data_IF_738326054083
#
_entry.id   IF_738326054083
#
_cell.length_a   1.000
_cell.length_b   1.000
_cell.length_c   1.000
_cell.angle_alpha   90.00
_cell.angle_beta   90.00
_cell.angle_gamma   90.00
#
_symmetry.space_group_name_H-M   'P 1'
#
loop_
_entity.id
_entity.type
_entity.pdbx_description
1 polymer ?
#
# COMPACT_ATOMS: atom_id res chain seq x y z
N UNK A 1 3.37 2.39 14.99
CA UNK A 1 3.92 1.39 15.30
C UNK A 1 3.97 0.78 13.34
N UNK A 2 5.31 0.72 12.98
CA UNK A 2 5.53 0.31 11.27
C UNK A 2 5.53 -0.68 11.56
N UNK A 3 4.17 -1.31 10.33
CA UNK A 3 3.93 -2.63 9.83
C UNK A 3 4.79 -2.81 8.94
N UNK A 4 5.03 -4.35 8.72
CA UNK A 4 5.99 -5.24 7.27
C UNK A 4 4.94 -5.59 6.81
N UNK A 5 4.98 -5.07 5.62
CA UNK A 5 4.60 -5.42 4.21
C UNK A 5 5.27 -6.61 3.48
N UNK A 6 4.73 -7.71 2.70
CA UNK A 6 5.42 -8.41 1.82
C UNK A 6 4.12 -8.50 0.84
N UNK A 7 4.85 -7.98 -0.59
CA UNK A 7 4.23 -7.67 -1.99
C UNK A 7 3.15 -8.77 -2.15
N UNK A 8 2.26 -8.64 -2.79
CA UNK A 8 1.74 -10.34 -3.48
C UNK A 8 1.12 -10.27 -4.98
N UNK A 9 1.63 -11.56 -5.56
CA UNK A 9 1.57 -11.54 -7.25
C UNK A 9 0.44 -11.02 -7.20
N UNK A 10 0.16 -10.01 -7.29
CA UNK A 10 -1.03 -8.84 -8.06
C UNK A 10 -1.45 -9.71 -9.59
N UNK A 11 -0.58 -9.96 -10.53
CA UNK A 11 -0.76 -10.43 -11.59
C UNK A 11 -1.60 -11.26 -11.79
N UNK A 12 -1.93 -12.63 -11.54
CA UNK A 12 -2.82 -13.56 -11.61
C UNK A 12 -4.34 -13.19 -11.12
N UNK A 13 -4.19 -12.08 -9.82
CA UNK A 13 -5.67 -11.62 -9.17
C UNK A 13 -6.46 -10.37 -9.88
N UNK A 14 -5.75 -9.92 -11.36
CA UNK A 14 -6.10 -9.06 -12.23
C UNK A 14 -6.42 -9.51 -13.34
N UNK A 15 -6.16 -11.04 -13.82
CA UNK A 15 -6.92 -11.91 -14.57
C UNK A 15 -8.09 -11.31 -14.99
N UNK A 16 -8.09 -11.09 -16.22
CA UNK A 16 -10.03 -10.96 -16.62
C UNK A 16 -10.18 -9.34 -16.90
N UNK A 17 -9.57 -8.62 -16.37
CA UNK A 17 -9.67 -7.13 -15.94
C UNK A 17 -8.46 -6.31 -17.13
N UNK A 18 -9.39 -5.38 -17.08
CA UNK A 18 -9.11 -4.95 -18.42
C UNK A 18 -8.06 -3.04 -17.94
N UNK A 19 -8.52 -2.73 -16.96
CA UNK A 19 -7.70 -1.42 -16.24
C UNK A 19 -7.84 -1.84 -14.73
N UNK A 20 -6.95 -0.86 -14.05
CA UNK A 20 -6.67 -1.27 -12.43
C UNK A 20 -6.36 0.26 -12.16
N UNK A 21 -6.93 0.85 -11.06
CA UNK A 21 -5.92 2.08 -10.25
C UNK A 21 -5.15 1.34 -8.90
N UNK A 22 -4.27 1.86 -8.81
CA UNK A 22 -3.47 1.45 -7.89
C UNK A 22 -4.00 2.76 -6.46
N UNK A 23 -4.51 2.46 -5.50
CA UNK A 23 -4.02 2.66 -4.19
C UNK A 23 -2.76 2.62 -3.16
N UNK A 24 -2.37 3.35 -3.00
CA UNK A 24 -1.20 3.08 -2.38
C UNK A 24 -0.63 3.63 -0.99
N UNK A 25 -0.99 3.66 0.12
CA UNK A 25 -0.38 3.90 1.15
C UNK A 25 1.35 4.08 1.72
N UNK A 26 1.59 5.28 1.56
CA UNK A 26 2.62 5.75 1.40
C UNK A 26 3.57 5.40 3.04
N UNK A 27 2.70 5.71 3.89
CA UNK A 27 3.39 4.88 4.91
C UNK A 27 4.08 3.38 5.69
N UNK A 28 2.93 2.75 5.50
CA UNK A 28 2.66 1.19 5.47
C UNK A 28 3.96 0.15 4.21
N UNK A 29 2.97 0.30 3.30
CA UNK A 29 3.49 0.24 1.85
C UNK A 29 5.10 0.79 1.33
N UNK A 30 5.33 2.04 2.03
CA UNK A 30 6.44 2.85 1.59
C UNK A 30 7.33 2.81 2.55
N UNK A 31 6.99 1.93 3.77
CA UNK A 31 7.92 1.54 5.07
C UNK A 31 8.51 0.42 4.91
N UNK A 32 7.62 -0.43 4.20
CA UNK A 32 8.41 -1.82 4.18
C UNK A 32 9.21 -1.83 2.79
N UNK A 33 8.82 -1.24 2.43
CA UNK A 33 9.59 -1.12 0.62
C UNK A 33 11.03 -0.74 0.97
N UNK A 34 11.27 0.64 1.87
CA UNK A 34 11.69 1.03 2.19
C UNK A 34 13.33 0.45 2.84
N UNK A 35 12.52 -0.32 3.79
CA UNK A 35 13.30 -1.18 4.57
C UNK A 35 13.97 -2.58 3.78
N UNK A 36 13.15 -2.99 3.26
CA UNK A 36 13.30 -4.47 2.10
C UNK A 36 14.40 -3.99 1.73
N UNK A 37 14.70 -2.81 0.81
CA UNK A 37 15.77 -2.00 -0.24
C UNK A 37 16.80 -1.74 0.68
N UNK A 38 16.97 -1.44 2.01
CA UNK A 38 17.97 -0.64 2.61
C UNK A 38 18.44 0.94 2.54
N UNK A 39 16.99 1.40 2.50
CA UNK A 39 16.99 2.76 1.64
C UNK A 39 16.43 4.50 2.22
N UNK A 40 16.45 5.36 2.32
CA UNK A 40 15.48 6.46 2.87
C UNK A 40 13.95 6.11 2.63
N UNK A 41 13.14 6.42 3.80
CA UNK A 41 11.68 6.12 3.52
C UNK A 41 11.47 7.82 3.29
N UNK A 42 11.87 8.56 3.66
CA UNK A 42 11.33 9.85 3.28
C UNK A 42 12.89 10.34 3.17
N UNK A 43 12.50 11.67 1.69
CA UNK A 43 13.37 12.40 1.52
C UNK A 43 12.57 13.65 1.45
N UNK A 44 12.87 14.56 2.06
CA UNK A 44 12.08 15.90 2.30
C UNK A 44 13.03 17.11 0.87
N UNK A 45 14.23 17.13 0.67
CA UNK A 45 14.43 17.60 -0.55
C UNK A 45 14.37 17.27 -1.81
N UNK A 46 13.85 16.05 -2.22
CA UNK A 46 14.16 15.42 -3.14
C UNK A 46 12.70 15.29 -3.88
N UNK A 47 12.17 14.98 -2.31
CA UNK A 47 10.30 14.76 -2.83
C UNK A 47 9.73 14.95 -1.94
N UNK A 48 8.62 15.87 -2.36
CA UNK A 48 7.71 16.08 -1.10
C UNK A 48 6.75 14.88 -0.54
N UNK A 49 7.32 14.56 0.82
CA UNK A 49 6.69 13.14 1.33
C UNK A 49 6.29 11.77 0.68
N UNK A 50 7.57 12.00 -0.73
CA UNK A 50 6.92 10.55 -1.23
C UNK A 50 8.88 9.65 -0.82
N UNK A 51 7.75 8.32 -0.83
CA UNK A 51 8.48 7.67 -0.69
C UNK A 51 9.43 6.87 -2.26
N UNK A 52 10.12 6.80 -2.70
CA UNK A 52 11.21 6.79 -3.83
C UNK A 52 10.98 4.98 -3.99
N UNK A 53 11.59 4.45 -2.84
CA UNK A 53 10.75 2.52 -2.63
C UNK A 53 9.67 2.24 -3.44
N UNK A 54 8.49 3.07 -2.95
CA UNK A 54 7.42 2.85 -3.30
C UNK A 54 6.98 3.30 -4.44
N UNK A 55 7.63 4.26 -4.93
CA UNK A 55 6.98 4.72 -6.64
C UNK A 55 7.83 4.14 -7.45
N UNK A 56 9.55 3.13 -6.92
CA UNK A 56 10.13 1.79 -8.30
C UNK A 56 8.99 0.50 -8.38
N UNK A 57 8.60 0.87 -7.14
CA UNK A 57 7.70 -0.56 -7.57
C UNK A 57 6.37 -0.41 -7.83
N UNK A 58 5.62 0.90 -7.37
CA UNK A 58 4.43 0.93 -8.78
C UNK A 58 4.89 1.01 -9.86
N UNK A 59 6.26 1.80 -10.38
CA UNK A 59 6.82 1.44 -11.78
C UNK A 59 6.74 0.30 -12.71
N UNK A 60 7.30 -0.52 -11.65
CA UNK A 60 7.49 -2.10 -11.74
C UNK A 60 6.58 -2.99 -12.09
N UNK A 61 5.65 -2.51 -10.77
CA UNK A 61 4.08 -3.25 -10.78
C UNK A 61 3.37 -3.13 -12.38
N UNK A 62 3.28 -1.56 -12.52
CA UNK A 62 2.90 -1.30 -13.61
C UNK A 62 3.14 -1.46 -15.33
N UNK A 63 4.30 -1.67 -15.15
CA UNK A 63 4.62 -1.96 -16.35
C UNK A 63 4.41 -3.74 -16.48
N UNK A 64 4.66 -4.91 -15.31
CA UNK A 64 4.08 -5.97 -15.31
C UNK A 64 2.23 -5.99 -15.87
N UNK A 65 1.41 -4.82 -15.20
CA UNK A 65 0.19 -5.24 -15.32
C UNK A 65 0.17 -4.82 -17.06
N UNK A 66 0.96 -3.84 -17.68
CA UNK A 66 0.91 -3.37 -18.98
C UNK A 66 1.07 -4.54 -20.03
N UNK A 67 2.40 -5.14 -19.54
CA UNK A 67 2.53 -6.39 -20.16
C UNK A 67 1.53 -7.60 -20.45
N UNK A 68 0.56 -7.44 -19.45
CA UNK A 68 -0.98 -8.31 -19.34
C UNK A 68 -1.79 -7.70 -20.04
N UNK A 69 -1.51 -6.43 -20.62
CA UNK A 69 -2.88 -5.91 -21.55
C UNK A 69 -4.06 -4.99 -20.41
N UNK A 70 -3.34 -5.15 -19.01
CA UNK A 70 -4.00 -4.46 -18.08
C UNK A 70 -3.99 -2.88 -17.76
N UNK A 71 -4.64 -1.99 -18.25
CA UNK A 71 -4.12 -0.33 -18.10
C UNK A 71 -3.75 0.24 -16.82
N UNK A 72 -3.00 0.73 -16.22
CA UNK A 72 -2.71 1.49 -14.59
C UNK A 72 -2.71 2.56 -14.28
N UNK A 73 -3.54 2.94 -13.73
CA UNK A 73 -3.27 4.37 -12.98
C UNK A 73 -3.15 4.56 -11.53
N UNK A 74 -2.08 5.30 -11.25
CA UNK A 74 -1.72 5.64 -9.70
C UNK A 74 -3.00 6.92 -9.19
N UNK A 75 -3.89 6.16 -7.99
CA UNK A 75 -4.74 7.37 -7.26
C UNK A 75 -3.97 8.15 -6.89
N UNK A 76 -4.24 9.48 -6.77
CA UNK A 76 -3.74 11.00 -6.21
C UNK A 76 -4.85 10.90 -5.29
N UNK A 77 -5.04 11.13 -3.72
CA UNK A 77 -5.24 12.15 -3.12
C UNK A 77 -4.92 13.06 -2.48
N UNK A 78 -3.44 13.43 -2.86
CA UNK A 78 -3.09 15.20 -2.35
C UNK A 78 -1.75 15.04 -1.57
N UNK A 79 -0.72 15.85 -1.24
CA UNK A 79 0.10 15.41 -0.59
C UNK A 79 0.61 15.40 0.36
N UNK A 80 0.16 15.78 1.62
CA UNK A 80 -0.20 15.07 3.17
C UNK A 80 -1.06 13.92 3.22
N UNK A 81 -2.12 13.68 2.23
CA UNK A 81 -3.04 13.03 2.44
C UNK A 81 -3.10 11.83 2.21
N UNK A 82 -1.88 11.38 1.35
CA UNK A 82 -1.99 10.31 1.06
C UNK A 82 -1.04 8.97 2.12
N UNK A 83 -0.20 10.08 2.89
CA UNK A 83 0.55 9.50 3.60
C UNK A 83 -0.51 8.12 4.45
N UNK A 84 -1.73 8.60 4.75
CA UNK A 84 -2.42 7.60 5.78
C UNK A 84 -3.05 6.80 5.14
N UNK A 85 -3.34 5.97 4.19
CA UNK A 85 -4.83 5.71 3.46
C UNK A 85 -5.93 5.45 3.97
N UNK A 86 -5.62 4.50 5.61
CA UNK A 86 -6.77 4.01 6.51
C UNK A 86 -7.38 5.49 7.31
N UNK A 87 -6.16 6.17 7.50
CA UNK A 87 -7.36 8.14 8.04
C UNK A 87 -7.74 8.86 6.59
N UNK A 88 -8.11 8.22 5.39
CA UNK A 88 -8.41 9.03 4.40
C UNK A 88 -9.90 9.42 5.18
N UNK A 89 -9.95 11.11 4.94
CA UNK A 89 -11.48 11.55 5.00
C UNK A 89 -12.57 11.41 3.89
N UNK A 90 -13.88 11.58 4.16
CA UNK A 90 -14.91 11.56 3.20
C UNK A 90 -14.33 12.08 1.86
N UNK A 91 -13.99 13.10 2.22
CA UNK A 91 -13.68 14.01 0.75
C UNK A 91 -13.09 12.93 0.07
N UNK A 92 -11.47 12.68 0.54
CA UNK A 92 -10.85 11.26 -0.29
C UNK A 92 -11.60 10.50 -0.68
N UNK A 93 -12.01 9.73 0.05
CA UNK A 93 -13.04 7.99 -0.02
C UNK A 93 -14.20 8.35 -1.54
N UNK A 94 -14.83 9.60 -1.35
CA UNK A 94 -15.82 10.21 -2.68
C UNK A 94 -14.50 10.19 -3.45
N UNK A 95 -14.05 10.78 -3.66
CA UNK A 95 -12.81 10.87 -4.56
C UNK A 95 -12.49 9.66 -5.44
N UNK A 96 -11.51 8.41 -4.81
CA UNK A 96 -11.59 7.25 -4.78
C UNK A 96 -12.96 6.22 -5.20
N UNK A 97 -13.91 6.61 -4.52
CA UNK A 97 -15.25 6.38 -5.29
C UNK A 97 -15.26 6.95 -6.67
N UNK A 98 -15.53 7.97 -7.20
CA UNK A 98 -15.59 8.82 -8.53
C UNK A 98 -14.42 7.86 -9.53
N UNK A 99 -13.29 8.39 -9.20
CA UNK A 99 -12.23 7.33 -10.47
C UNK A 99 -12.38 6.08 -10.29
N UNK A 100 -12.86 5.35 -9.33
CA UNK A 100 -12.70 3.71 -9.17
C UNK A 100 -14.01 3.66 -10.23
N UNK A 101 -14.91 3.85 -10.35
CA UNK A 101 -15.98 3.96 -11.83
C UNK A 101 -16.11 3.60 -12.69
N UNK A 102 -14.17 4.13 -13.26
CA UNK A 102 -13.65 3.93 -14.67
C UNK A 102 -13.24 2.55 -15.00
N UNK A 103 -12.34 2.46 -13.83
CA UNK A 103 -11.48 0.97 -13.64
C UNK A 103 -12.37 -0.12 -13.48
N UNK A 104 -11.68 -1.16 -13.58
CA UNK A 104 -12.49 -2.50 -13.51
C UNK A 104 -11.79 -3.25 -11.58
N UNK A 105 -10.85 -2.60 -11.72
CA UNK A 105 -10.57 -3.15 -10.51
C UNK A 105 -9.59 -1.70 -9.60
N UNK A 106 -9.68 -2.02 -8.11
CA UNK A 106 -8.38 -1.29 -7.36
C UNK A 106 -7.53 -2.34 -6.72
N UNK A 107 -5.98 -1.96 -7.00
CA UNK A 107 -5.46 -2.89 -6.35
C UNK A 107 -5.00 -1.69 -5.49
N UNK A 108 -4.88 -2.96 -4.07
CA UNK A 108 -4.26 -1.48 -2.60
C UNK A 108 -3.04 -1.98 -2.27
N UNK A 109 -2.00 -1.37 -2.07
CA UNK A 109 -0.77 -0.97 -1.43
C UNK A 109 -0.71 -0.75 0.00
N UNK A 110 -0.93 -1.49 0.99
CA UNK A 110 -1.03 -1.21 2.33
C UNK A 110 -1.69 -2.28 2.81
N UNK A 111 -1.52 -2.40 4.19
CA UNK A 111 -2.17 -3.01 5.02
C UNK A 111 -3.75 -3.52 5.31
N UNK A 112 -4.27 -4.79 6.12
CA UNK A 112 -5.99 -4.72 5.91
C UNK A 112 -7.31 -3.52 6.33
N UNK A 113 -6.32 -2.35 6.93
CA UNK A 113 -7.06 -1.76 7.46
C UNK A 113 -7.29 -0.49 6.36
N UNK A 114 -6.19 -0.72 5.20
CA UNK A 114 -6.13 0.49 4.04
C UNK A 114 -6.96 -0.60 3.12
N UNK A 115 -7.18 -1.95 2.91
CA UNK A 115 -7.75 -2.58 2.20
C UNK A 115 -9.34 -2.15 2.59
N UNK A 116 -9.61 -2.13 4.05
CA UNK A 116 -11.03 -2.01 4.36
C UNK A 116 -11.75 -0.81 3.72
N UNK A 117 -10.85 0.22 4.11
CA UNK A 117 -10.83 1.54 3.70
C UNK A 117 -11.23 1.66 2.45
N UNK A 118 -10.47 1.09 1.40
CA UNK A 118 -10.35 1.29 -0.04
C UNK A 118 -11.94 0.02 -0.58
N UNK A 119 -11.91 -0.86 0.02
CA UNK A 119 -13.60 -1.51 -0.15
C UNK A 119 -14.53 -0.61 0.18
N UNK A 120 -14.73 -0.28 1.65
CA UNK A 120 -15.93 0.93 2.10
C UNK A 120 -16.33 1.90 1.34
N UNK A 121 -15.21 2.54 1.08
CA UNK A 121 -15.00 3.69 -0.50
C UNK A 121 -15.50 3.46 -1.61
N UNK A 122 -15.23 2.49 -2.27
CA UNK A 122 -15.97 1.91 -3.44
C UNK A 122 -16.65 1.12 -3.44
N UNK A 123 -18.01 1.02 -2.26
CA UNK A 123 -18.81 0.21 -2.26
C UNK A 123 -20.13 0.79 -3.06
N UNK A 124 -20.76 -0.44 -3.31
CA UNK A 124 -21.86 0.09 -4.48
C UNK A 124 -20.60 0.26 -5.93
N UNK A 125 -19.72 0.17 -6.35
CA UNK A 125 -19.36 -0.03 -7.68
C UNK A 125 -19.23 -1.16 -7.77
N UNK A 126 -19.02 -1.83 -9.59
CA UNK A 126 -18.59 -2.45 -9.66
C UNK A 126 -17.07 -3.57 -9.80
N UNK A 127 -16.36 -2.20 -9.40
CA UNK A 127 -14.99 -2.22 -9.00
C UNK A 127 -14.37 -3.38 -7.88
N UNK A 128 -13.47 -4.11 -8.33
CA UNK A 128 -12.97 -5.17 -8.14
C UNK A 128 -11.86 -4.73 -6.92
N UNK A 129 -11.75 -5.35 -5.35
CA UNK A 129 -10.98 -4.57 -4.63
C UNK A 129 -9.24 -5.34 -4.33
N UNK A 130 -8.23 -5.45 -5.01
CA UNK A 130 -7.46 -6.67 -4.96
C UNK A 130 -6.40 -6.48 -4.42
N UNK A 131 -5.86 -7.03 -2.98
CA UNK A 131 -4.95 -6.45 -2.08
C UNK A 131 -3.90 -6.99 -3.26
N UNK A 132 -2.83 -6.00 -2.53
CA UNK A 132 -1.82 -6.10 -3.62
C UNK A 132 -0.37 -6.21 -2.38
N UNK A 133 -0.61 -6.39 -1.22
CA UNK A 133 0.37 -6.68 -0.18
C UNK A 133 -0.41 -6.84 1.33
N UNK A 134 0.38 -7.84 2.13
CA UNK A 134 0.02 -8.29 2.87
C UNK A 134 1.18 -7.91 4.31
N UNK A 135 0.74 -8.69 5.53
CA UNK A 135 1.20 -7.81 6.73
C UNK A 135 1.90 -8.88 7.21
N UNK A 136 3.08 -9.42 7.16
CA UNK A 136 3.74 -10.12 7.75
C UNK A 136 4.31 -10.01 9.15
N UNK A 137 4.53 -8.63 9.74
CA UNK A 137 4.35 -8.50 10.73
C UNK A 137 4.88 -6.89 11.14
N UNK A 138 5.07 -6.92 12.52
CA UNK A 138 5.46 -5.65 13.24
C UNK A 138 6.89 -5.51 13.08
N UNK A 139 7.39 -4.37 12.39
CA UNK A 139 9.03 -3.56 12.05
C UNK A 139 9.40 -3.21 13.37
N UNK A 140 10.26 -3.56 14.24
CA UNK A 140 11.16 -3.18 15.19
C UNK A 140 12.07 -2.68 15.04
N UNK A 141 12.33 -0.94 14.65
CA UNK A 141 13.23 -0.08 13.97
C UNK A 141 13.75 1.00 14.45
N UNK A 142 14.82 0.58 14.58
CA UNK A 142 15.96 2.70 15.07
C UNK A 142 15.57 3.44 13.76
N UNK A 143 15.20 4.37 13.83
CA UNK A 143 15.28 5.36 12.77
C UNK A 143 16.58 6.62 12.87
N UNK A 144 17.10 6.54 11.51
CA UNK A 144 18.54 6.99 11.55
C UNK A 144 18.24 8.05 10.64
N UNK A 145 18.26 9.87 11.12
CA UNK A 145 18.31 11.10 10.62
C UNK A 145 19.70 11.61 10.19
N UNK A 146 19.64 10.96 8.47
CA UNK A 146 20.52 11.81 8.03
C UNK A 146 20.35 12.95 7.62
N UNK A 147 21.42 13.82 7.70
CA UNK A 147 21.37 15.74 6.96
C UNK A 147 22.13 15.27 5.74
N UNK A 148 20.92 16.36 4.47
CA UNK A 148 19.45 17.10 4.90
C UNK A 148 18.41 16.52 5.12
N UNK A 149 17.87 15.94 6.17
CA UNK A 149 16.60 15.83 6.57
C UNK A 149 16.39 14.14 6.11
N UNK A 150 16.79 13.43 6.24
CA UNK A 150 16.49 12.07 5.25
C UNK A 150 16.34 10.88 6.47
N UNK A 151 15.16 9.97 6.23
CA UNK A 151 14.79 8.81 7.54
C UNK A 151 15.44 7.68 7.54
N UNK A 152 16.11 7.33 7.16
CA UNK A 152 16.47 5.44 7.23
C UNK A 152 16.45 4.72 8.49
N UNK A 153 16.30 3.55 7.95
CA UNK A 153 15.97 2.41 9.17
C UNK A 153 17.19 1.97 9.22
N UNK A 154 17.78 1.74 10.62
CA UNK A 154 19.26 1.30 10.81
C UNK A 154 19.57 -0.38 11.60
N UNK A 155 18.46 -0.81 11.89
CA UNK A 155 17.97 -2.17 12.65
C UNK A 155 16.22 -2.20 12.33
N UNK A 156 16.74 -3.44 11.52
CA UNK A 156 14.98 -3.68 11.87
C UNK A 156 14.87 -5.26 12.01
N UNK A 157 14.12 -5.07 12.94
CA UNK A 157 13.49 -6.96 13.36
C UNK A 157 11.91 -6.89 12.63
N UNK A 158 11.74 -7.75 11.98
CA UNK A 158 10.10 -8.29 11.65
C UNK A 158 10.06 -9.08 12.77
N UNK A 159 8.65 -8.96 14.36
CA UNK A 159 8.34 -9.18 14.96
C UNK A 159 7.07 -10.15 14.32
N UNK A 160 6.88 -11.50 14.18
CA UNK A 160 5.29 -11.49 14.06
C UNK A 160 4.24 -11.06 14.75
N UNK A 161 3.50 -10.66 13.72
CA UNK A 161 1.93 -10.28 14.33
C UNK A 161 1.25 -11.37 15.38
N UNK A 162 1.69 -12.35 15.48
CA UNK A 162 1.21 -13.39 16.27
C UNK A 162 2.23 -14.42 16.26
N UNK A 163 2.01 -14.69 18.04
CA UNK A 163 2.50 -16.08 18.24
C UNK A 163 2.17 -16.79 18.71
N UNK A 164 1.68 -18.29 18.52
CA UNK A 164 0.87 -19.57 18.83
C UNK A 164 -0.45 -19.18 19.46
N UNK A 165 -1.17 -17.46 19.38
CA UNK A 165 -2.34 -17.72 20.20
C UNK A 165 -3.61 -17.42 19.10
N UNK A 166 -3.17 -17.07 17.52
CA UNK A 166 -3.77 -16.86 16.74
C UNK A 166 -5.33 -17.91 16.54
N UNK A 167 -5.04 -19.07 16.93
CA UNK A 167 -5.77 -20.02 16.00
C UNK A 167 -7.18 -19.97 17.10
N UNK A 168 -7.01 -19.71 18.04
CA UNK A 168 -8.56 -19.21 18.57
C UNK A 168 -9.55 -18.44 18.18
N UNK A 169 -8.73 -16.86 17.79
CA UNK A 169 -9.71 -15.73 16.89
C UNK A 169 -9.96 -16.59 15.47
N UNK A 170 -9.31 -17.12 15.03
CA UNK A 170 -9.87 -17.70 13.49
C UNK A 170 -11.24 -18.64 13.82
N UNK A 171 -11.78 -19.48 14.82
CA UNK A 171 -12.60 -20.31 15.02
C UNK A 171 -13.78 -19.63 15.62
N UNK A 172 -14.18 -18.21 15.78
CA UNK A 172 -15.37 -17.40 16.04
C UNK A 172 -16.41 -16.66 14.91
N UNK A 173 -15.64 -16.69 13.56
CA UNK A 173 -15.87 -15.63 12.78
C UNK A 173 -16.99 -16.12 11.25
N UNK A 174 -17.53 -17.81 12.30
CA UNK A 174 -18.19 -18.18 11.02
C UNK A 174 -20.08 -18.03 11.05
#
# INVERSE_FOLDING_TARGET
MPIHLEALDVVSEVEGTGSALIAACNMCAGASLAMGEDKPFLQFFGSLLKSPPLERYIGRLKSQLLEKGVKTTKFEAGVIQQFFLCLWTTRQRKKLQDQAKEYDAVIVLGCDSAIKTVRDSVNGTNCRVIKGMEVAGIMNTKTKLHWPFDISFEYSKVVPMCDHHCERFSQHSQ
#
